data_IF_635173174255
#
_entry.id   IF_635173174255
#
_cell.length_a   1.000
_cell.length_b   1.000
_cell.length_c   1.000
_cell.angle_alpha   90.00
_cell.angle_beta   90.00
_cell.angle_gamma   90.00
#
_symmetry.space_group_name_H-M   'P 1'
#
loop_
_entity.id
_entity.type
_entity.pdbx_description
1 polymer ?
#
# COMPACT_ATOMS: atom_id res chain seq x y z
N UNK A 1 69.28 -6.72 41.01
CA UNK A 1 67.90 -6.39 40.89
C UNK A 1 66.85 -5.75 40.72
N UNK A 2 66.34 -5.50 39.14
CA UNK A 2 65.67 -5.03 38.41
C UNK A 2 64.63 -5.64 38.25
N UNK A 3 63.64 -4.84 38.72
CA UNK A 3 62.41 -4.92 38.51
C UNK A 3 61.51 -4.44 37.11
N UNK A 4 61.16 -5.37 36.67
CA UNK A 4 60.38 -4.93 34.58
C UNK A 4 58.89 -5.09 35.38
N UNK A 5 58.40 -3.53 34.64
CA UNK A 5 57.37 -3.76 34.60
C UNK A 5 56.60 -3.30 33.50
N UNK A 6 55.87 -5.18 33.29
CA UNK A 6 55.20 -4.80 31.82
C UNK A 6 53.78 -3.90 31.88
N UNK A 7 53.62 -2.88 31.39
CA UNK A 7 52.27 -2.50 30.68
C UNK A 7 51.79 -2.98 30.00
N UNK A 8 50.11 -3.62 30.79
CA UNK A 8 49.33 -4.11 30.02
C UNK A 8 48.73 -2.85 28.97
N UNK A 9 48.47 -3.07 27.80
CA UNK A 9 48.13 -2.28 26.87
C UNK A 9 46.52 -2.59 26.13
N UNK A 10 45.61 -2.08 27.11
CA UNK A 10 44.54 -2.48 26.80
C UNK A 10 43.91 -1.94 25.62
N UNK A 11 43.79 -3.09 24.31
CA UNK A 11 43.60 -2.41 23.01
C UNK A 11 41.48 -2.32 22.89
N UNK A 12 40.94 -1.52 23.31
CA UNK A 12 39.34 -1.50 23.08
C UNK A 12 39.32 -1.17 21.46
N UNK A 13 38.88 -2.94 21.44
CA UNK A 13 38.16 -3.01 19.84
C UNK A 13 36.81 -2.24 20.02
N UNK A 14 36.95 -1.08 19.13
CA UNK A 14 35.55 0.05 18.57
C UNK A 14 34.74 -1.36 18.01
N UNK A 15 33.65 -1.92 17.70
CA UNK A 15 32.89 -2.61 17.21
C UNK A 15 32.27 -1.62 16.92
N UNK A 16 32.36 -1.44 15.23
CA UNK A 16 31.75 -0.41 14.48
C UNK A 16 30.70 -1.79 14.00
N UNK A 17 29.43 -1.25 14.38
CA UNK A 17 28.05 -2.17 14.46
C UNK A 17 27.94 -1.36 12.56
N UNK A 18 28.53 -2.34 11.66
CA UNK A 18 27.07 -1.69 10.83
C UNK A 18 25.74 -2.47 10.47
N UNK A 19 24.88 -1.60 10.91
CA UNK A 19 23.68 -1.40 11.14
C UNK A 19 23.13 -1.86 9.49
N UNK A 20 22.41 -3.13 9.42
CA UNK A 20 22.24 -4.21 7.86
C UNK A 20 21.00 -2.84 7.65
N UNK A 21 20.42 -2.42 7.10
CA UNK A 21 19.83 -1.43 6.45
C UNK A 21 19.11 -2.61 5.91
N UNK A 22 18.13 -3.08 6.28
CA UNK A 22 17.20 -4.32 5.45
C UNK A 22 16.15 -3.18 5.26
N UNK A 23 16.18 -3.90 3.77
CA UNK A 23 14.53 -2.88 3.18
C UNK A 23 13.46 -3.47 3.89
N UNK A 24 13.39 -3.73 4.94
CA UNK A 24 12.14 -3.99 5.43
C UNK A 24 11.06 -2.54 4.89
N UNK A 25 9.90 -3.29 4.78
CA UNK A 25 8.93 -2.08 4.47
C UNK A 25 8.25 -0.89 5.52
N UNK A 26 8.56 0.49 4.89
CA UNK A 26 9.14 1.55 5.57
C UNK A 26 7.69 1.63 5.48
N UNK A 27 7.03 1.64 7.16
CA UNK A 27 5.86 2.04 7.35
C UNK A 27 6.03 4.27 6.61
N UNK A 28 4.33 4.17 6.06
CA UNK A 28 4.36 5.73 5.40
C UNK A 28 5.00 6.24 6.86
N UNK A 29 6.12 7.29 6.32
CA UNK A 29 6.59 7.99 7.61
C UNK A 29 5.76 9.23 8.09
N UNK A 30 5.75 8.92 10.02
CA UNK A 30 5.55 9.30 10.43
C UNK A 30 4.95 10.66 10.49
N UNK A 31 5.84 11.08 9.97
CA UNK A 31 5.72 12.71 9.31
C UNK A 31 4.37 13.22 8.54
N UNK A 32 4.44 12.17 7.29
CA UNK A 32 3.90 12.30 6.21
C UNK A 32 2.12 12.36 6.97
N UNK A 33 1.72 11.20 7.87
CA UNK A 33 0.64 11.09 8.57
C UNK A 33 -0.27 11.91 10.01
N UNK A 34 1.39 12.89 10.10
CA UNK A 34 0.50 13.83 10.73
C UNK A 34 -0.44 14.56 11.08
N UNK A 35 -1.32 14.74 11.62
CA UNK A 35 -3.04 15.34 11.20
C UNK A 35 -4.04 14.97 10.03
N UNK A 36 -3.40 13.36 9.19
CA UNK A 36 -4.10 12.64 9.09
C UNK A 36 -5.01 11.85 9.90
N UNK A 37 -6.68 12.01 8.92
CA UNK A 37 -7.88 11.04 10.09
C UNK A 37 -7.89 10.03 10.17
N UNK A 38 -7.86 9.79 11.50
CA UNK A 38 -7.94 8.05 12.00
C UNK A 38 -8.20 7.35 11.44
N UNK A 39 -9.08 6.90 10.35
CA UNK A 39 -9.94 6.31 9.15
C UNK A 39 -8.41 5.97 8.44
N UNK A 40 -8.26 6.87 7.74
CA UNK A 40 -6.77 7.00 6.78
C UNK A 40 -5.31 6.34 7.43
N UNK A 41 -5.48 7.11 8.65
CA UNK A 41 -3.99 7.01 9.72
C UNK A 41 -4.18 5.16 9.97
N UNK A 42 -5.12 4.50 10.18
CA UNK A 42 -5.30 3.45 10.01
C UNK A 42 -5.29 2.14 8.74
N UNK A 43 -5.32 3.05 7.78
CA UNK A 43 -5.10 2.21 6.36
C UNK A 43 -3.78 1.96 6.44
N UNK A 44 -2.97 3.42 6.82
CA UNK A 44 -1.67 3.33 6.95
C UNK A 44 -0.50 2.38 7.14
N UNK A 45 -1.33 2.12 8.62
CA UNK A 45 -0.63 1.25 9.73
C UNK A 45 -0.78 -0.12 9.43
N UNK A 46 -1.33 -0.43 7.86
CA UNK A 46 -1.59 -2.28 7.68
C UNK A 46 -0.91 -1.71 6.39
N UNK A 47 -0.14 -0.49 6.11
CA UNK A 47 0.57 -1.05 4.77
C UNK A 47 1.38 -2.16 4.45
N UNK A 48 1.14 -2.45 3.13
CA UNK A 48 1.63 -3.41 2.22
C UNK A 48 1.16 -4.65 2.68
N UNK A 49 -0.09 -5.08 3.68
CA UNK A 49 -0.20 -6.06 4.30
C UNK A 49 -1.40 -7.08 3.05
N UNK A 50 -1.48 -8.24 3.33
CA UNK A 50 -2.62 -8.60 2.77
C UNK A 50 -3.62 -9.25 3.54
N UNK A 51 -4.68 -8.95 3.57
CA UNK A 51 -5.94 -8.95 4.37
C UNK A 51 -7.09 -10.09 3.78
N UNK A 52 -7.34 -10.80 4.54
CA UNK A 52 -8.35 -11.39 5.02
C UNK A 52 -9.59 -10.75 5.14
N UNK A 53 -10.79 -11.31 5.05
CA UNK A 53 -12.56 -11.31 5.00
C UNK A 53 -13.35 -11.38 3.88
N UNK A 54 -12.87 -11.20 2.73
CA UNK A 54 -13.78 -11.13 1.79
C UNK A 54 -14.79 -10.16 1.84
N UNK A 55 -15.64 -9.82 0.96
CA UNK A 55 -16.79 -9.11 0.30
C UNK A 55 -16.86 -8.18 1.91
N UNK A 56 -17.09 -9.18 2.65
CA UNK A 56 -18.06 -8.40 3.86
C UNK A 56 -16.97 -7.62 4.56
N UNK A 57 -15.58 -7.82 4.66
CA UNK A 57 -14.48 -6.85 5.47
C UNK A 57 -14.00 -5.81 4.55
N UNK A 58 -14.34 -6.04 2.98
CA UNK A 58 -14.11 -5.42 2.39
C UNK A 58 -15.14 -3.97 2.46
N UNK A 59 -16.28 -4.29 2.48
CA UNK A 59 -17.87 -3.31 2.70
C UNK A 59 -17.80 -2.76 3.85
N UNK A 60 -17.19 -3.20 4.99
CA UNK A 60 -17.05 -2.95 6.37
C UNK A 60 -15.83 -1.86 6.13
N UNK A 61 -15.24 -1.93 5.45
CA UNK A 61 -14.00 -0.92 5.42
C UNK A 61 -14.64 0.38 4.44
N UNK A 62 -15.11 0.01 3.55
CA UNK A 62 -15.81 1.30 2.74
C UNK A 62 -16.88 2.23 3.68
N UNK A 63 -17.69 1.68 4.36
CA UNK A 63 -18.33 2.20 5.52
C UNK A 63 -17.46 2.98 6.72
N UNK A 64 -16.33 2.14 7.04
CA UNK A 64 -15.41 3.45 7.80
C UNK A 64 -14.86 4.09 7.24
N UNK A 65 -14.83 4.27 6.28
CA UNK A 65 -13.91 5.17 5.01
C UNK A 65 -14.71 6.66 4.76
N UNK A 66 -16.42 5.99 5.31
CA UNK A 66 -17.16 7.33 4.61
C UNK A 66 -16.81 8.76 5.42
N UNK A 67 -17.39 9.65 4.62
CA UNK A 67 -16.38 10.89 4.53
C UNK A 67 -15.28 11.47 4.29
N UNK A 68 -14.49 9.90 3.62
CA UNK A 68 -13.44 10.44 2.86
C UNK A 68 -13.55 9.79 1.08
N UNK A 69 -13.02 10.79 0.24
CA UNK A 69 -13.00 9.27 -0.77
C UNK A 69 -12.07 8.15 -0.68
N UNK A 70 -12.80 7.27 -1.36
CA UNK A 70 -11.55 5.94 -1.66
C UNK A 70 -11.25 6.20 -3.21
N UNK A 71 -9.88 5.45 -3.03
CA UNK A 71 -9.31 4.73 -4.54
C UNK A 71 -9.17 3.39 -4.40
N UNK A 72 -10.10 2.60 -4.87
CA UNK A 72 -9.45 0.93 -4.65
C UNK A 72 -8.67 0.61 -6.30
N UNK A 73 -7.58 0.34 -6.18
CA UNK A 73 -6.40 -0.87 -6.61
C UNK A 73 -6.54 -2.17 -7.20
N UNK A 74 -7.70 -2.78 -8.31
CA UNK A 74 -7.42 -4.38 -8.13
C UNK A 74 -6.27 -4.55 -9.09
N UNK A 75 -5.46 -5.50 -8.71
CA UNK A 75 -3.96 -6.08 -8.82
C UNK A 75 -3.86 -7.46 -9.00
N UNK A 76 -2.54 -7.50 -9.78
CA UNK A 76 -2.55 -9.60 -9.18
C UNK A 76 -1.13 -9.35 -9.80
N UNK A 77 -0.18 -10.18 -9.33
CA UNK A 77 1.07 -10.44 -8.99
C UNK A 77 1.46 -10.58 -10.85
N UNK A 78 1.01 -11.41 -11.02
CA UNK A 78 1.00 -12.13 -12.55
C UNK A 78 0.38 -11.23 -13.34
N UNK A 79 0.00 -10.00 -13.24
CA UNK A 79 -0.19 -8.95 -14.44
C UNK A 79 0.51 -7.69 -14.65
N UNK A 80 1.33 -7.98 -15.78
CA UNK A 80 2.54 -6.88 -16.16
C UNK A 80 1.66 -5.46 -16.19
N UNK A 81 0.39 -5.14 -16.82
CA UNK A 81 0.05 -3.81 -16.58
C UNK A 81 -0.20 -3.15 -15.35
N UNK A 82 -0.64 -3.89 -14.12
CA UNK A 82 -0.76 -3.61 -12.51
C UNK A 82 1.04 -3.29 -12.51
N UNK A 83 1.96 -3.83 -12.65
CA UNK A 83 3.03 -3.92 -12.71
C UNK A 83 3.59 -2.16 -12.62
N UNK A 84 2.95 -1.76 -14.14
CA UNK A 84 3.88 -0.57 -14.65
C UNK A 84 2.83 0.61 -13.81
N UNK A 85 1.84 0.35 -13.24
CA UNK A 85 1.39 1.25 -13.16
C UNK A 85 1.23 1.57 -11.14
N UNK A 86 1.79 0.59 -10.60
CA UNK A 86 1.87 0.31 -9.39
C UNK A 86 2.56 1.63 -8.57
N UNK A 87 3.97 2.36 -9.52
CA UNK A 87 4.29 3.30 -8.77
C UNK A 87 3.29 4.40 -8.60
N UNK A 88 2.66 4.39 -9.81
CA UNK A 88 1.72 5.80 -9.59
C UNK A 88 0.73 5.78 -8.60
N UNK A 89 0.21 4.67 -8.00
CA UNK A 89 -0.55 4.25 -6.63
C UNK A 89 0.22 4.35 -5.63
N UNK A 90 1.66 4.31 -5.55
CA UNK A 90 2.08 4.23 -4.44
C UNK A 90 2.10 6.18 -4.45
N UNK A 91 2.98 6.82 -5.45
CA UNK A 91 3.37 8.27 -5.33
C UNK A 91 1.78 9.08 -4.99
N UNK A 92 0.91 8.63 -5.54
CA UNK A 92 -0.70 9.14 -4.94
C UNK A 92 -1.27 8.77 -3.88
N UNK A 93 -0.95 7.78 -3.14
CA UNK A 93 -1.04 7.74 -1.92
C UNK A 93 -0.28 7.86 -0.75
N UNK A 94 0.72 8.11 -1.35
CA UNK A 94 1.65 9.25 -0.63
C UNK A 94 1.41 10.32 -0.82
N UNK A 95 1.02 11.22 -1.38
CA UNK A 95 0.80 12.95 -1.34
C UNK A 95 -0.13 13.11 -0.97
N UNK A 96 -1.45 11.68 -1.14
CA UNK A 96 -2.98 12.40 -0.58
C UNK A 96 -3.00 11.78 0.55
N UNK A 97 -2.55 11.46 1.36
CA UNK A 97 -2.17 10.73 2.59
C UNK A 97 -3.39 11.16 4.12
N UNK A 98 -3.58 12.45 3.56
CA UNK A 98 -4.84 12.94 4.35
C UNK A 98 -5.92 13.42 4.24
N UNK A 99 -6.16 12.98 2.73
CA UNK A 99 -7.56 13.68 2.00
C UNK A 99 -8.68 12.59 1.34
N UNK A 100 -7.46 11.09 1.05
CA UNK A 100 -7.92 10.12 0.53
C UNK A 100 -7.11 9.01 0.58
N UNK A 101 -8.33 7.96 0.82
CA UNK A 101 -8.18 6.81 0.72
C UNK A 101 -7.08 5.99 0.10
N UNK A 102 -6.61 5.06 0.07
CA UNK A 102 -6.21 3.62 -1.24
C UNK A 102 -6.62 2.72 -0.45
N UNK A 103 -6.63 1.44 -1.17
CA UNK A 103 -6.79 0.18 -0.88
C UNK A 103 -6.54 -0.80 -2.12
N UNK A 104 -5.74 -1.78 -2.13
CA UNK A 104 -5.78 -2.93 -2.94
C UNK A 104 -6.64 -3.80 -3.19
N UNK A 105 -6.86 -4.26 -3.99
CA UNK A 105 -8.04 -5.87 -4.01
C UNK A 105 -6.67 -6.80 -4.87
N UNK A 106 -5.78 -7.31 -3.98
CA UNK A 106 -5.67 -8.84 -4.94
C UNK A 106 -6.22 -9.96 -5.33
N UNK A 107 -6.32 -9.98 -6.67
CA UNK A 107 -7.32 -10.73 -7.09
C UNK A 107 -6.76 -12.02 -8.13
N UNK A 108 -7.33 -12.90 -8.39
CA UNK A 108 -7.21 -14.42 -8.88
C UNK A 108 -5.52 -14.47 -8.95
N UNK A 109 -5.26 -14.49 -7.83
CA UNK A 109 -3.27 -14.83 -7.57
C UNK A 109 -3.72 -15.67 -5.78
N UNK A 110 -2.32 -16.13 -6.16
CA UNK A 110 -1.95 -16.59 -4.35
C UNK A 110 -1.01 -15.61 -3.74
N UNK A 111 -1.35 -16.20 -2.88
CA UNK A 111 -0.69 -15.17 -1.45
C UNK A 111 0.58 -15.17 -1.19
N UNK A 112 1.56 -16.09 -1.89
CA UNK A 112 3.00 -16.27 -1.52
C UNK A 112 3.40 -15.02 -2.93
N UNK A 113 3.06 -15.26 -4.24
CA UNK A 113 3.67 -14.66 -5.14
C UNK A 113 3.24 -12.83 -4.96
N UNK A 114 1.86 -12.94 -4.31
CA UNK A 114 1.31 -11.40 -4.30
C UNK A 114 2.24 -10.43 -2.86
N UNK A 115 3.10 -11.79 -1.62
CA UNK A 115 3.83 -11.01 -0.75
C UNK A 115 5.51 -10.68 -1.59
N UNK A 116 5.65 -11.78 -2.91
CA UNK A 116 7.10 -11.26 -3.18
C UNK A 116 6.37 -9.95 -4.06
N UNK A 117 5.32 -9.76 -4.88
CA UNK A 117 5.23 -8.36 -5.33
C UNK A 117 4.85 -7.66 -4.33
N UNK A 118 4.31 -8.05 -3.55
CA UNK A 118 4.47 -5.87 -2.57
C UNK A 118 5.91 -6.01 -1.83
N UNK A 119 6.40 -7.28 -1.41
CA UNK A 119 8.03 -6.84 -1.26
C UNK A 119 8.64 -6.01 -2.20
N UNK A 120 8.37 -6.14 -4.20
CA UNK A 120 9.25 -5.67 -4.76
C UNK A 120 8.58 -4.31 -4.88
N UNK A 121 7.50 -4.16 -4.78
CA UNK A 121 6.45 -2.85 -5.72
C UNK A 121 5.67 -2.40 -4.14
N UNK A 122 6.28 -2.35 -2.97
CA UNK A 122 5.55 -1.55 -1.70
C UNK A 122 4.73 -0.73 -1.74
N UNK A 123 3.11 -0.80 -1.06
CA UNK A 123 2.27 0.70 -1.09
C UNK A 123 2.07 1.02 0.41
N UNK A 124 1.70 2.13 0.71
CA UNK A 124 1.56 2.47 2.06
C UNK A 124 -0.25 2.25 2.24
N UNK A 125 -0.97 1.38 1.90
CA UNK A 125 -2.14 0.96 2.01
C UNK A 125 -2.02 -0.87 2.16
N UNK A 126 -3.04 -1.26 2.82
CA UNK A 126 -3.46 -2.89 2.35
C UNK A 126 -4.16 -3.54 1.43
N UNK A 127 -4.26 -4.60 0.80
CA UNK A 127 -4.61 -5.24 -0.02
C UNK A 127 -5.52 -6.78 0.86
N UNK A 128 -7.02 -6.39 0.02
CA UNK A 128 -7.59 -7.58 0.35
C UNK A 128 -7.39 -8.94 -0.82
N UNK A 129 -7.73 -9.84 -0.22
CA UNK A 129 -7.32 -10.84 -1.13
C UNK A 129 -8.99 -11.20 -1.51
N UNK A 130 -8.71 -11.74 -2.78
CA UNK A 130 -9.83 -11.86 -3.31
C UNK A 130 -9.52 -12.91 -4.49
N UNK A 131 -9.36 -14.06 -4.56
CA UNK A 131 -9.02 -15.26 -5.07
C UNK A 131 -9.84 -15.72 -5.66
N UNK A 132 -11.15 -15.20 -5.68
CA UNK A 132 -12.46 -15.58 -6.70
C UNK A 132 -13.25 -14.57 -7.45
N UNK A 133 -12.96 -13.40 -6.96
CA UNK A 133 -12.95 -12.01 -7.31
C UNK A 133 -14.69 -11.89 -7.30
N UNK A 134 -14.88 -12.15 -5.70
CA UNK A 134 -15.80 -11.92 -4.83
C UNK A 134 -15.65 -10.61 -4.69
N UNK A 135 -14.73 -9.93 -3.93
CA UNK A 135 -14.09 -8.71 -3.57
C UNK A 135 -14.16 -7.61 -5.13
N UNK A 136 -13.84 -8.37 -5.77
CA UNK A 136 -13.77 -7.28 -7.24
C UNK A 136 -15.58 -6.96 -7.59
N UNK A 137 -16.15 -7.83 -7.30
CA UNK A 137 -17.70 -7.97 -7.88
C UNK A 137 -18.38 -6.73 -7.02
N UNK A 138 -18.15 -6.45 -5.55
CA UNK A 138 -18.78 -5.45 -5.04
C UNK A 138 -18.78 -4.30 -5.51
N UNK A 139 -17.27 -3.89 -6.55
CA UNK A 139 -17.05 -2.62 -7.22
C UNK A 139 -17.02 -2.69 -8.50
N UNK A 140 -18.11 -3.82 -9.17
CA UNK A 140 -18.17 -4.49 -10.24
C UNK A 140 -16.18 -4.19 -11.59
N UNK A 141 -15.45 -4.70 -10.70
CA UNK A 141 -14.22 -4.77 -11.22
C UNK A 141 -13.92 -6.34 -11.66
N UNK A 142 -14.75 -7.52 -12.12
CA UNK A 142 -14.42 -8.52 -12.61
C UNK A 142 -13.97 -8.95 -14.14
N UNK A 143 -14.31 -7.65 -15.15
CA UNK A 143 -13.50 -7.74 -16.43
C UNK A 143 -12.57 -7.97 -16.78
N UNK A 144 -11.58 -7.08 -16.18
CA UNK A 144 -10.24 -6.73 -16.49
C UNK A 144 -9.48 -6.35 -15.51
N UNK A 145 -8.10 -6.75 -15.83
CA UNK A 145 -6.79 -6.51 -15.07
C UNK A 145 -5.76 -5.55 -15.77
N UNK A 146 -5.52 -4.61 -14.91
CA UNK A 146 -6.11 -3.70 -13.36
C UNK A 146 -6.97 -3.48 -13.81
N UNK A 147 -7.88 -3.05 -12.64
CA UNK A 147 -9.50 -2.08 -12.54
C UNK A 147 -8.80 -1.27 -11.49
N UNK A 148 -9.78 0.20 -11.63
CA UNK A 148 -9.41 0.75 -10.71
C UNK A 148 -11.05 1.42 -10.33
N UNK A 149 -11.48 1.39 -9.20
CA UNK A 149 -12.64 1.99 -8.61
C UNK A 149 -12.74 3.58 -7.78
N UNK A 150 -13.44 4.09 -7.58
CA UNK A 150 -13.47 5.61 -7.16
C UNK A 150 -14.95 5.64 -6.26
N UNK A 151 -14.39 5.66 -5.09
CA UNK A 151 -16.09 6.25 -4.16
C UNK A 151 -15.84 7.52 -3.95
N UNK A 152 -16.74 8.09 -3.63
CA UNK A 152 -16.76 9.91 -3.48
C UNK A 152 -16.78 9.63 -2.05
N UNK A 153 -16.82 10.86 -1.37
CA UNK A 153 -16.96 11.17 0.06
C UNK A 153 -18.27 10.49 1.07
N UNK A 154 -19.39 10.64 -0.04
CA UNK A 154 -20.36 9.94 0.63
C UNK A 154 -20.26 8.33 0.61
N UNK A 155 -19.44 7.79 -0.06
CA UNK A 155 -19.06 5.73 -0.11
C UNK A 155 -19.99 5.53 -1.02
N UNK A 156 -20.59 6.46 -2.23
CA UNK A 156 -20.91 6.13 -3.76
C UNK A 156 -19.56 5.88 -4.78
N UNK A 157 -19.83 4.49 -5.39
CA UNK A 157 -19.38 4.31 -6.47
C UNK A 157 -19.39 4.96 -7.51
N UNK A 158 -18.56 6.46 -7.93
CA UNK A 158 -18.69 7.29 -8.67
C UNK A 158 -18.23 6.82 -9.90
N UNK A 159 -17.15 5.96 -10.38
CA UNK A 159 -16.74 5.11 -11.35
C UNK A 159 -15.63 4.19 -10.89
N UNK A 160 -15.37 3.29 -12.26
CA UNK A 160 -14.92 2.26 -12.44
C UNK A 160 -14.05 1.65 -14.12
N UNK A 161 -12.61 2.71 -13.71
CA UNK A 161 -11.96 2.46 -14.84
C UNK A 161 -11.42 0.94 -15.38
N UNK A 162 -12.02 0.24 -15.95
CA UNK A 162 -11.21 -0.94 -16.68
C UNK A 162 -9.94 -1.19 -17.53
N UNK A 163 -8.86 -1.46 -16.91
CA UNK A 163 -7.47 -1.53 -17.64
C UNK A 163 -6.51 -0.25 -17.04
N UNK A 164 -5.36 -0.71 -17.17
CA UNK A 164 -4.29 0.07 -16.88
C UNK A 164 -4.04 1.35 -17.04
N UNK A 165 -3.60 2.59 -16.48
CA UNK A 165 -2.97 3.83 -16.47
C UNK A 165 -1.93 3.98 -17.65
N UNK A 166 -2.11 4.93 -18.51
CA UNK A 166 -0.64 5.13 -19.49
C UNK A 166 0.41 5.68 -18.65
N UNK A 167 0.26 6.30 -17.47
CA UNK A 167 1.33 7.40 -16.73
C UNK A 167 0.50 8.16 -15.71
N UNK A 168 0.84 8.20 -14.55
CA UNK A 168 0.24 9.04 -13.93
C UNK A 168 -0.62 10.27 -13.55
N UNK A 169 -0.74 11.07 -15.18
CA UNK A 169 -1.37 12.30 -14.71
C UNK A 169 -2.43 11.66 -14.95
N UNK A 170 -2.94 10.50 -16.02
CA UNK A 170 -4.14 10.06 -16.15
C UNK A 170 -4.87 9.76 -14.77
N UNK A 171 -3.64 8.75 -14.04
CA UNK A 171 -4.48 8.36 -12.57
C UNK A 171 -4.85 9.89 -11.51
N UNK A 172 -4.11 10.70 -11.91
CA UNK A 172 -3.78 12.21 -11.06
C UNK A 172 -5.51 13.14 -11.40
N UNK A 173 -6.12 12.83 -13.00
CA UNK A 173 -7.20 13.32 -13.55
C UNK A 173 -8.02 12.72 -12.99
N UNK A 174 -8.38 10.93 -12.83
CA UNK A 174 -9.15 10.51 -12.46
C UNK A 174 -9.94 10.55 -11.01
N UNK A 175 -8.77 10.38 -9.83
CA UNK A 175 -8.87 11.04 -8.75
C UNK A 175 -9.36 12.34 -8.11
N UNK A 176 -9.08 13.59 -9.48
CA UNK A 176 -9.50 14.84 -9.01
C UNK A 176 -10.52 14.93 -9.57
N UNK A 177 -11.29 14.23 -10.72
CA UNK A 177 -12.51 14.34 -11.14
C UNK A 177 -13.54 13.18 -10.13
N UNK A 178 -13.00 12.40 -9.68
CA UNK A 178 -14.25 10.80 -9.25
C UNK A 178 -13.79 10.87 -7.41
N UNK A 179 -13.10 11.14 -7.47
CA UNK A 179 -12.57 10.75 -5.79
C UNK A 179 -12.81 12.12 -4.66
N UNK A 180 -14.05 12.56 -4.76
CA UNK A 180 -14.69 13.92 -3.81
C UNK A 180 -14.82 14.03 -2.63
#
# INVERSE_FOLDING_TARGET
>A
MLRAWAAILVVASVLLGCGSDDPESRPADAAQLKGAPPPIAALHRQGNELLDGGPEAFEQRLRELKGYPVVVNKWASWCPPCRAEFPYFQNQAAKRAKKVAFIGVDSNDNDDDAREFLAEYPVPYPSYKDPSLEVAAVFKGQLAFPTTAFYDSKGELAYVKQGGYRDEADLVADIERYAR
#
